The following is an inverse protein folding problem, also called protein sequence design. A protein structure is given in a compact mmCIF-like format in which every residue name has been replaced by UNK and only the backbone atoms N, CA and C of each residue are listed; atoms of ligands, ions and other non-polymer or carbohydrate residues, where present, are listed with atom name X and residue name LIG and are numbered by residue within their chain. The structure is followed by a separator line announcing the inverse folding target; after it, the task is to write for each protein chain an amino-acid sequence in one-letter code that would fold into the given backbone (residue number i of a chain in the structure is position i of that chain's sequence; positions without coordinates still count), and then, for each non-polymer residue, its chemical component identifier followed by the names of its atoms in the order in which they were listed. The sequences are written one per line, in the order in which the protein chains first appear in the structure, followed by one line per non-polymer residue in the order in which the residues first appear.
data_IF_910939205516
#
_entry.id   IF_910939205516
#
_cell.length_a   1.000
_cell.length_b   1.000
_cell.length_c   1.000
_cell.angle_alpha   90.00
_cell.angle_beta   90.00
_cell.angle_gamma   90.00
#
_symmetry.space_group_name_H-M   'P 1'
#
loop_
_entity.id
_entity.type
_entity.pdbx_description
1 polymer ?
2 non-polymer ?
3 water ?
#
# COMPACT_ATOMS: atom_id res chain seq x y z
N UNK A 9 16.58 6.07 -18.60
CA UNK A 9 15.47 6.99 -18.76
C UNK A 9 14.96 6.98 -20.20
N UNK A 10 14.41 5.83 -20.60
CA UNK A 10 13.86 5.67 -21.93
C UNK A 10 12.70 6.64 -22.14
N UNK A 11 12.73 7.37 -23.23
CA UNK A 11 11.66 8.29 -23.57
C UNK A 11 10.63 7.58 -24.44
N UNK A 12 9.35 7.75 -24.11
CA UNK A 12 8.25 7.18 -24.88
C UNK A 12 7.44 8.33 -25.46
N UNK A 13 7.23 8.30 -26.77
CA UNK A 13 6.46 9.36 -27.42
C UNK A 13 5.00 9.26 -27.01
N UNK A 14 4.39 10.41 -26.77
CA UNK A 14 2.95 10.43 -26.47
C UNK A 14 2.19 9.76 -27.61
N UNK A 15 2.68 9.91 -28.83
CA UNK A 15 2.04 9.35 -30.00
C UNK A 15 2.24 7.85 -30.13
N UNK A 16 3.07 7.26 -29.27
CA UNK A 16 3.31 5.83 -29.26
C UNK A 16 2.46 5.13 -28.21
N UNK A 17 1.43 5.81 -27.71
CA UNK A 17 0.57 5.28 -26.67
C UNK A 17 -0.86 5.35 -27.12
N UNK A 18 -1.58 4.25 -26.98
CA UNK A 18 -3.02 4.25 -27.14
C UNK A 18 -3.64 4.27 -25.75
N UNK A 19 -4.36 5.33 -25.43
CA UNK A 19 -4.97 5.44 -24.11
C UNK A 19 -6.35 4.78 -24.12
N UNK A 20 -6.64 4.02 -23.07
CA UNK A 20 -7.90 3.30 -23.03
C UNK A 20 -9.00 4.12 -22.37
N UNK A 21 -8.66 4.96 -21.40
CA UNK A 21 -9.58 5.97 -20.91
C UNK A 21 -9.03 7.35 -21.26
N UNK A 22 -9.90 8.37 -21.29
CA UNK A 22 -9.42 9.70 -21.63
C UNK A 22 -8.46 10.20 -20.57
N UNK A 23 -7.30 10.72 -21.01
CA UNK A 23 -6.24 11.12 -20.08
C UNK A 23 -6.37 12.57 -19.63
N UNK A 24 -7.38 13.28 -20.10
CA UNK A 24 -7.66 14.60 -19.60
C UNK A 24 -8.65 14.66 -18.46
N UNK A 25 -9.09 13.51 -17.95
CA UNK A 25 -10.11 13.50 -16.92
C UNK A 25 -9.64 13.37 -15.50
N UNK A 26 -8.33 13.47 -15.22
CA UNK A 26 -7.84 13.22 -13.89
C UNK A 26 -6.88 14.27 -13.39
N UNK A 27 -6.78 14.34 -12.07
CA UNK A 27 -5.78 15.16 -11.41
C UNK A 27 -4.38 14.63 -11.70
N UNK A 28 -3.38 15.48 -11.45
CA UNK A 28 -2.02 15.00 -11.51
C UNK A 28 -1.86 13.85 -10.53
N UNK A 29 -1.07 12.85 -10.93
CA UNK A 29 -1.02 11.59 -10.22
C UNK A 29 -1.99 10.55 -10.72
N UNK A 30 -2.98 10.93 -11.51
CA UNK A 30 -3.90 9.95 -12.08
C UNK A 30 -3.13 9.00 -12.98
N UNK A 31 -3.58 7.76 -13.00
CA UNK A 31 -2.92 6.71 -13.77
C UNK A 31 -3.91 6.22 -14.82
N UNK A 32 -3.43 6.07 -16.04
CA UNK A 32 -4.28 5.62 -17.13
C UNK A 32 -3.72 4.33 -17.70
N UNK A 33 -4.63 3.40 -18.00
CA UNK A 33 -4.28 2.20 -18.72
C UNK A 33 -4.15 2.52 -20.21
N UNK A 34 -3.11 1.98 -20.84
CA UNK A 34 -2.72 2.35 -22.19
C UNK A 34 -1.99 1.18 -22.84
N UNK A 35 -1.92 1.22 -24.17
CA UNK A 35 -1.10 0.32 -24.96
C UNK A 35 0.11 1.08 -25.46
N UNK A 36 1.28 0.54 -25.18
CA UNK A 36 2.53 1.00 -25.78
C UNK A 36 2.65 0.34 -27.15
N UNK A 37 2.40 1.12 -28.20
CA UNK A 37 2.08 0.57 -29.52
C UNK A 37 3.31 -0.09 -30.14
N UNK A 38 4.46 0.59 -30.09
CA UNK A 38 5.64 0.08 -30.77
C UNK A 38 6.16 -1.18 -30.10
N UNK A 39 5.79 -1.39 -28.84
CA UNK A 39 6.23 -2.55 -28.08
C UNK A 39 5.10 -3.52 -27.81
N UNK A 40 3.88 -3.18 -28.18
CA UNK A 40 2.75 -4.09 -28.02
C UNK A 40 2.61 -4.54 -26.57
N UNK A 41 2.84 -3.62 -25.62
CA UNK A 41 2.73 -3.90 -24.20
C UNK A 41 1.63 -3.02 -23.59
N UNK A 42 0.81 -3.64 -22.74
CA UNK A 42 -0.10 -2.88 -21.90
C UNK A 42 0.67 -2.21 -20.77
N UNK A 43 0.36 -0.93 -20.52
CA UNK A 43 1.14 -0.11 -19.60
C UNK A 43 0.20 0.73 -18.75
N UNK A 44 0.75 1.25 -17.66
CA UNK A 44 0.14 2.31 -16.86
C UNK A 44 0.88 3.60 -17.16
N UNK A 45 0.16 4.72 -17.18
CA UNK A 45 0.76 6.02 -17.45
C UNK A 45 0.28 6.98 -16.38
N UNK A 46 1.21 7.51 -15.58
CA UNK A 46 0.86 8.48 -14.57
C UNK A 46 1.06 9.89 -15.13
N UNK A 47 0.02 10.71 -15.03
CA UNK A 47 0.08 12.07 -15.55
C UNK A 47 0.76 12.96 -14.53
N UNK A 48 1.76 13.71 -15.00
CA UNK A 48 2.56 14.58 -14.14
C UNK A 48 2.53 16.01 -14.66
N UNK A 49 2.69 16.94 -13.73
CA UNK A 49 2.86 18.33 -14.12
C UNK A 49 4.16 18.51 -14.91
N UNK A 50 5.25 17.95 -14.40
CA UNK A 50 6.52 17.95 -15.11
C UNK A 50 7.35 16.83 -14.52
N UNK A 51 8.43 16.48 -15.22
CA UNK A 51 9.32 15.39 -14.81
C UNK A 51 10.73 15.94 -14.64
N UNK A 52 11.29 15.81 -13.44
CA UNK A 52 12.70 16.10 -13.20
C UNK A 52 13.59 15.09 -13.92
N UNK A 53 14.63 15.60 -14.57
CA UNK A 53 15.67 14.70 -15.07
C UNK A 53 16.22 13.83 -13.95
N UNK A 54 16.24 14.35 -12.72
CA UNK A 54 16.84 13.61 -11.61
C UNK A 54 16.06 12.34 -11.26
N UNK A 55 14.80 12.25 -11.66
CA UNK A 55 14.05 11.01 -11.45
C UNK A 55 14.72 9.82 -12.15
N UNK A 56 15.71 10.07 -13.01
CA UNK A 56 16.53 9.02 -13.60
C UNK A 56 16.98 8.00 -12.58
N UNK A 57 17.27 8.45 -11.35
CA UNK A 57 17.88 7.57 -10.37
C UNK A 57 16.94 6.44 -9.98
N UNK A 58 15.63 6.66 -10.07
CA UNK A 58 14.66 5.63 -9.74
C UNK A 58 14.39 4.69 -10.90
N UNK A 59 14.75 5.07 -12.12
CA UNK A 59 14.44 4.27 -13.30
C UNK A 59 15.13 2.92 -13.26
N UNK A 60 16.19 2.78 -12.47
CA UNK A 60 16.95 1.54 -12.41
C UNK A 60 16.48 0.61 -11.30
N UNK A 61 15.51 1.02 -10.47
CA UNK A 61 14.93 0.11 -9.49
C UNK A 61 14.15 -0.99 -10.19
N UNK A 62 14.35 -2.23 -9.74
CA UNK A 62 13.64 -3.35 -10.36
C UNK A 62 13.55 -4.49 -9.37
N UNK A 63 12.33 -4.96 -9.13
CA UNK A 63 12.09 -6.04 -8.18
C UNK A 63 10.72 -6.61 -8.45
N UNK A 64 10.57 -7.91 -8.20
CA UNK A 64 9.30 -8.54 -8.57
C UNK A 64 8.11 -7.99 -7.78
N UNK A 65 8.36 -7.27 -6.67
CA UNK A 65 7.26 -6.76 -5.87
C UNK A 65 7.17 -5.24 -5.91
N UNK A 66 7.77 -4.61 -6.92
CA UNK A 66 7.56 -3.19 -7.17
C UNK A 66 7.23 -3.01 -8.64
N UNK A 67 6.37 -2.04 -8.92
CA UNK A 67 5.93 -1.82 -10.29
C UNK A 67 7.13 -1.47 -11.18
N UNK A 68 7.15 -2.01 -12.39
CA UNK A 68 8.35 -1.93 -13.23
C UNK A 68 8.32 -0.68 -14.11
N UNK A 69 9.33 0.17 -13.98
CA UNK A 69 9.46 1.35 -14.83
C UNK A 69 9.72 0.97 -16.29
N UNK A 70 9.05 1.67 -17.20
CA UNK A 70 9.26 1.50 -18.64
C UNK A 70 9.80 2.74 -19.33
N UNK A 71 9.37 3.94 -18.94
CA UNK A 71 9.81 5.13 -19.66
C UNK A 71 9.08 6.37 -19.19
N UNK A 72 9.44 7.50 -19.80
CA UNK A 72 8.87 8.81 -19.48
C UNK A 72 8.40 9.49 -20.76
N UNK A 73 7.30 10.25 -20.65
CA UNK A 73 6.78 11.09 -21.72
C UNK A 73 7.22 12.52 -21.44
N UNK A 74 7.83 13.18 -22.42
CA UNK A 74 8.52 14.44 -22.21
C UNK A 74 8.16 15.41 -23.33
N UNK A 75 6.88 15.69 -23.47
CA UNK A 75 6.35 16.54 -24.54
C UNK A 75 5.39 17.55 -23.93
N UNK A 76 5.89 18.66 -23.40
CA UNK A 76 5.04 19.65 -22.74
C UNK A 76 3.83 19.99 -23.62
N UNK A 77 2.64 20.08 -23.02
CA UNK A 77 2.40 19.99 -21.58
C UNK A 77 2.16 18.57 -21.07
N UNK A 78 2.34 17.57 -21.93
CA UNK A 78 2.11 16.18 -21.56
C UNK A 78 3.40 15.57 -21.00
N UNK A 79 3.41 15.31 -19.71
CA UNK A 79 4.48 14.62 -19.01
C UNK A 79 3.90 13.39 -18.33
N UNK A 80 4.66 12.31 -18.28
CA UNK A 80 4.22 11.19 -17.46
C UNK A 80 5.27 10.12 -17.29
N UNK A 81 4.95 9.18 -16.42
CA UNK A 81 5.79 8.01 -16.17
C UNK A 81 4.99 6.79 -16.60
N UNK A 82 5.65 5.92 -17.37
CA UNK A 82 5.05 4.73 -17.93
C UNK A 82 5.62 3.52 -17.20
N UNK A 83 4.75 2.63 -16.75
CA UNK A 83 5.18 1.41 -16.06
C UNK A 83 4.39 0.23 -16.61
N UNK A 84 4.74 -0.95 -16.12
CA UNK A 84 3.94 -2.14 -16.35
C UNK A 84 2.53 -1.93 -15.80
N UNK A 85 1.58 -2.64 -16.38
CA UNK A 85 0.22 -2.62 -15.88
C UNK A 85 -0.10 -3.98 -15.26
N UNK A 86 -0.48 -3.97 -13.98
CA UNK A 86 -0.83 -5.19 -13.27
C UNK A 86 -2.31 -5.50 -13.51
N UNK A 87 -2.58 -6.62 -14.19
CA UNK A 87 -3.88 -6.84 -14.82
C UNK A 87 -5.05 -6.88 -13.83
N UNK A 88 -4.80 -7.25 -12.57
CA UNK A 88 -5.91 -7.53 -11.66
C UNK A 88 -6.25 -6.35 -10.72
N UNK A 89 -5.70 -5.17 -10.97
CA UNK A 89 -6.18 -4.00 -10.25
C UNK A 89 -5.53 -3.85 -8.88
N UNK A 90 -6.06 -2.92 -8.11
CA UNK A 90 -5.45 -2.55 -6.85
C UNK A 90 -5.87 -3.50 -5.73
N UNK A 91 -4.99 -3.63 -4.74
CA UNK A 91 -5.30 -4.44 -3.58
C UNK A 91 -6.53 -3.90 -2.86
N UNK A 92 -6.63 -2.58 -2.73
CA UNK A 92 -7.77 -1.98 -2.06
C UNK A 92 -9.08 -2.44 -2.70
N UNK A 93 -9.16 -2.37 -4.03
CA UNK A 93 -10.41 -2.72 -4.70
C UNK A 93 -10.73 -4.19 -4.56
N UNK A 94 -9.70 -5.04 -4.56
CA UNK A 94 -9.91 -6.47 -4.35
C UNK A 94 -10.45 -6.73 -2.96
N UNK A 95 -9.77 -6.19 -1.94
CA UNK A 95 -10.12 -6.46 -0.55
C UNK A 95 -11.57 -6.09 -0.27
N UNK A 96 -11.98 -4.91 -0.72
CA UNK A 96 -13.31 -4.41 -0.40
C UNK A 96 -14.37 -4.87 -1.38
N UNK A 97 -14.08 -5.91 -2.13
CA UNK A 97 -15.05 -6.58 -2.97
C UNK A 97 -15.38 -7.92 -2.36
N UNK A 98 -16.47 -8.52 -2.84
CA UNK A 98 -16.82 -9.86 -2.37
C UNK A 98 -15.81 -10.91 -2.83
N UNK A 99 -14.93 -10.58 -3.78
CA UNK A 99 -13.96 -11.56 -4.23
C UNK A 99 -13.01 -11.99 -3.11
N UNK A 100 -12.70 -11.08 -2.18
CA UNK A 100 -11.76 -11.41 -1.10
C UNK A 100 -12.28 -12.50 -0.19
N UNK A 101 -13.53 -12.95 -0.36
CA UNK A 101 -14.01 -14.09 0.41
C UNK A 101 -13.23 -15.37 0.07
N UNK A 102 -12.53 -15.39 -1.06
CA UNK A 102 -11.74 -16.55 -1.43
C UNK A 102 -10.38 -16.61 -0.74
N UNK A 103 -10.03 -15.61 0.07
CA UNK A 103 -8.71 -15.60 0.69
C UNK A 103 -8.65 -16.53 1.89
N UNK A 104 -7.59 -17.34 1.93
CA UNK A 104 -7.31 -18.19 3.08
C UNK A 104 -5.97 -17.75 3.68
N UNK A 105 -5.51 -18.47 4.69
CA UNK A 105 -4.28 -18.09 5.35
C UNK A 105 -3.10 -18.12 4.39
N UNK A 106 -3.02 -19.16 3.54
CA UNK A 106 -1.92 -19.25 2.59
C UNK A 106 -1.92 -18.03 1.66
N UNK A 107 -3.11 -17.56 1.28
CA UNK A 107 -3.23 -16.37 0.45
C UNK A 107 -2.69 -15.13 1.17
N UNK A 108 -3.13 -14.91 2.40
CA UNK A 108 -2.67 -13.75 3.17
C UNK A 108 -1.18 -13.82 3.40
N UNK A 109 -0.66 -15.01 3.74
CA UNK A 109 0.77 -15.13 3.97
C UNK A 109 1.57 -14.80 2.72
N UNK A 110 1.14 -15.31 1.57
CA UNK A 110 1.83 -15.02 0.32
C UNK A 110 1.83 -13.51 0.04
N UNK A 111 0.67 -12.87 0.20
CA UNK A 111 0.56 -11.44 -0.11
C UNK A 111 1.27 -10.58 0.92
N UNK A 112 1.21 -10.95 2.20
CA UNK A 112 1.97 -10.20 3.20
C UNK A 112 3.46 -10.30 2.93
N UNK A 113 3.93 -11.47 2.52
CA UNK A 113 5.34 -11.64 2.16
C UNK A 113 5.72 -10.83 0.92
N UNK A 114 4.84 -10.83 -0.10
CA UNK A 114 5.08 -10.01 -1.29
C UNK A 114 5.37 -8.56 -0.95
N UNK A 115 4.49 -7.93 -0.16
CA UNK A 115 4.62 -6.52 0.16
C UNK A 115 5.85 -6.26 1.03
N UNK A 116 6.04 -7.09 2.06
CA UNK A 116 7.25 -6.99 2.88
C UNK A 116 8.52 -7.16 2.04
N UNK A 117 8.51 -8.07 1.05
CA UNK A 117 9.72 -8.24 0.25
C UNK A 117 9.98 -7.04 -0.66
N UNK A 118 8.94 -6.48 -1.27
CA UNK A 118 9.14 -5.26 -2.05
C UNK A 118 9.64 -4.09 -1.23
N UNK A 119 9.10 -3.93 -0.01
CA UNK A 119 9.57 -2.84 0.84
C UNK A 119 10.99 -3.10 1.34
N UNK A 120 11.33 -4.36 1.63
CA UNK A 120 12.71 -4.61 2.01
C UNK A 120 13.65 -4.23 0.88
N UNK A 121 13.27 -4.55 -0.36
CA UNK A 121 14.07 -4.13 -1.50
C UNK A 121 14.27 -2.63 -1.49
N UNK A 122 13.17 -1.89 -1.33
CA UNK A 122 13.22 -0.43 -1.42
C UNK A 122 14.09 0.15 -0.32
N UNK A 123 14.03 -0.45 0.87
CA UNK A 123 14.75 0.09 2.02
C UNK A 123 16.21 -0.30 2.01
N UNK A 124 16.56 -1.50 1.54
CA UNK A 124 17.86 -2.07 1.86
C UNK A 124 18.66 -2.60 0.67
N UNK A 125 18.00 -2.94 -0.45
CA UNK A 125 18.67 -3.65 -1.53
C UNK A 125 18.84 -2.83 -2.79
N UNK A 126 18.07 -1.75 -2.95
CA UNK A 126 18.06 -0.92 -4.13
C UNK A 126 19.30 -0.01 -4.20
N UNK A 127 19.69 0.43 -5.40
CA UNK A 127 20.84 1.33 -5.51
C UNK A 127 20.66 2.64 -4.76
N UNK A 128 19.41 3.04 -4.55
CA UNK A 128 19.06 4.26 -3.84
C UNK A 128 18.10 3.86 -2.74
N UNK A 129 18.29 4.38 -1.53
CA UNK A 129 17.38 4.01 -0.46
C UNK A 129 16.05 4.75 -0.65
N UNK A 130 14.95 4.00 -0.66
CA UNK A 130 13.64 4.58 -0.87
C UNK A 130 12.78 4.33 0.35
N UNK A 131 12.27 5.41 0.94
CA UNK A 131 11.31 5.28 2.03
C UNK A 131 10.04 5.74 1.34
N UNK A 132 9.04 4.87 1.27
CA UNK A 132 7.85 5.23 0.51
C UNK A 132 7.05 6.42 1.03
N UNK A 133 6.70 6.39 2.30
CA UNK A 133 5.92 7.39 3.09
C UNK A 133 4.40 7.44 2.83
N UNK A 134 3.94 6.76 1.79
CA UNK A 134 2.54 6.76 1.39
C UNK A 134 2.05 5.35 1.09
N UNK A 135 2.66 4.34 1.70
CA UNK A 135 2.24 2.99 1.44
C UNK A 135 0.80 2.77 1.92
N UNK A 136 -0.01 2.16 1.07
CA UNK A 136 -1.40 1.86 1.42
C UNK A 136 -1.95 0.86 0.42
N UNK A 137 -3.12 0.31 0.73
CA UNK A 137 -3.68 -0.74 -0.11
C UNK A 137 -4.02 -0.24 -1.52
N UNK A 138 -4.26 1.06 -1.69
CA UNK A 138 -4.53 1.56 -3.04
C UNK A 138 -3.25 1.69 -3.85
N UNK A 139 -2.08 1.65 -3.21
CA UNK A 139 -0.79 1.75 -3.86
C UNK A 139 -0.11 0.40 -4.09
N UNK A 140 -0.82 -0.70 -3.83
CA UNK A 140 -0.35 -2.05 -4.17
C UNK A 140 -1.31 -2.62 -5.20
N UNK A 141 -0.76 -3.26 -6.23
CA UNK A 141 -1.61 -3.79 -7.30
C UNK A 141 -1.26 -5.23 -7.54
N UNK A 142 -2.17 -5.94 -8.22
CA UNK A 142 -2.11 -7.40 -8.34
C UNK A 142 -1.81 -7.76 -9.79
N UNK A 143 -0.65 -8.38 -10.05
CA UNK A 143 -0.36 -8.82 -11.41
C UNK A 143 -1.19 -10.06 -11.78
N UNK A 144 -1.13 -10.40 -13.07
CA UNK A 144 -1.98 -11.46 -13.59
C UNK A 144 -1.79 -12.80 -12.88
N UNK A 145 -0.59 -13.08 -12.36
CA UNK A 145 -0.30 -14.32 -11.63
C UNK A 145 -0.41 -14.17 -10.11
N UNK A 146 -0.97 -13.06 -9.61
CA UNK A 146 -1.17 -12.89 -8.19
C UNK A 146 -0.03 -12.26 -7.43
N UNK A 147 1.08 -11.94 -8.10
CA UNK A 147 2.20 -11.26 -7.44
C UNK A 147 1.81 -9.81 -7.18
N UNK A 148 2.04 -9.34 -5.95
CA UNK A 148 1.75 -7.94 -5.63
C UNK A 148 2.93 -7.04 -5.96
N UNK A 149 2.61 -5.81 -6.37
CA UNK A 149 3.57 -4.86 -6.92
C UNK A 149 3.30 -3.54 -6.25
N UNK A 150 4.32 -2.95 -5.62
CA UNK A 150 4.14 -1.68 -4.94
C UNK A 150 4.30 -0.54 -5.94
N UNK A 151 3.37 0.41 -5.91
CA UNK A 151 3.33 1.57 -6.78
C UNK A 151 3.64 2.84 -5.98
N UNK A 152 3.96 3.92 -6.70
CA UNK A 152 4.05 5.26 -6.13
C UNK A 152 5.19 5.42 -5.13
N UNK A 153 6.17 4.50 -5.13
CA UNK A 153 7.28 4.59 -4.19
C UNK A 153 8.20 5.78 -4.48
N UNK A 154 8.03 6.44 -5.63
CA UNK A 154 8.87 7.60 -5.87
C UNK A 154 8.18 8.93 -5.68
N UNK A 155 6.88 8.87 -5.36
CA UNK A 155 6.07 10.08 -5.29
C UNK A 155 6.54 11.04 -4.22
N UNK A 156 6.81 10.52 -3.01
CA UNK A 156 7.15 11.42 -1.91
C UNK A 156 8.41 12.22 -2.21
N UNK A 157 9.30 11.68 -3.05
CA UNK A 157 10.51 12.41 -3.41
C UNK A 157 10.32 13.27 -4.66
N UNK A 158 9.77 12.69 -5.74
CA UNK A 158 9.91 13.30 -7.05
C UNK A 158 8.65 13.96 -7.59
N UNK A 159 7.49 13.55 -7.14
CA UNK A 159 6.27 14.22 -7.54
C UNK A 159 5.32 14.26 -6.34
N UNK A 160 5.77 14.97 -5.30
CA UNK A 160 4.95 15.19 -4.13
C UNK A 160 3.61 15.80 -4.49
N UNK A 161 3.51 16.49 -5.63
CA UNK A 161 2.25 17.14 -5.96
C UNK A 161 1.18 16.11 -6.27
N UNK A 162 1.58 14.90 -6.69
CA UNK A 162 0.61 13.83 -6.93
C UNK A 162 -0.02 13.33 -5.63
N UNK A 163 0.72 13.37 -4.53
CA UNK A 163 0.22 12.75 -3.31
C UNK A 163 -0.81 13.66 -2.61
N UNK A 164 -0.54 14.96 -2.54
CA UNK A 164 -1.51 15.97 -2.13
C UNK A 164 -1.17 17.27 -2.85
N UNK A 166 -8.56 12.60 0.24
CA UNK A 166 -7.31 13.31 -0.08
C UNK A 166 -6.12 12.80 0.72
N UNK A 167 -5.49 13.77 1.39
CA UNK A 167 -4.65 13.49 2.53
C UNK A 167 -5.49 12.93 3.66
N UNK A 168 -6.73 13.42 3.77
CA UNK A 168 -7.68 12.89 4.75
C UNK A 168 -7.92 11.41 4.49
N UNK A 169 -8.14 11.04 3.22
CA UNK A 169 -8.24 9.63 2.86
C UNK A 169 -7.08 8.78 3.34
N UNK A 170 -5.89 9.36 3.44
CA UNK A 170 -4.68 8.59 3.72
C UNK A 170 -4.37 8.48 5.20
N UNK A 171 -5.02 9.28 6.06
CA UNK A 171 -4.64 9.23 7.48
C UNK A 171 -4.73 7.85 8.12
N UNK A 172 -5.68 6.97 7.77
CA UNK A 172 -5.61 5.61 8.33
C UNK A 172 -4.28 4.91 8.11
N UNK A 173 -3.52 5.25 7.06
CA UNK A 173 -2.29 4.52 6.78
C UNK A 173 -1.04 5.25 7.25
N UNK A 174 -1.16 6.47 7.75
CA UNK A 174 0.01 7.32 8.00
C UNK A 174 0.53 7.15 9.42
N UNK A 175 1.82 6.88 9.55
CA UNK A 175 2.43 6.76 10.86
C UNK A 175 2.27 8.07 11.62
N UNK A 176 2.15 8.01 12.95
CA UNK A 176 2.10 9.26 13.72
C UNK A 176 3.20 10.26 13.39
N UNK A 177 4.45 9.81 13.20
CA UNK A 177 5.51 10.78 12.95
C UNK A 177 5.33 11.46 11.61
N UNK A 178 4.74 10.75 10.63
CA UNK A 178 4.45 11.37 9.35
C UNK A 178 3.31 12.38 9.51
N UNK A 179 2.27 12.04 10.27
CA UNK A 179 1.15 12.96 10.48
C UNK A 179 1.66 14.27 11.10
N UNK A 180 2.61 14.19 12.03
CA UNK A 180 3.10 15.37 12.75
C UNK A 180 4.28 16.08 12.08
N UNK A 181 4.72 15.63 10.88
CA UNK A 181 5.92 16.15 10.23
C UNK A 181 7.13 16.10 11.17
N UNK A 182 7.27 15.00 11.86
CA UNK A 182 8.36 14.78 12.81
C UNK A 182 9.51 14.08 12.11
N UNK A 183 10.64 13.86 12.78
CA UNK A 183 11.68 13.00 12.19
C UNK A 183 11.11 11.65 11.77
N UNK A 184 11.43 11.24 10.54
CA UNK A 184 10.85 10.04 9.93
C UNK A 184 11.96 9.08 9.55
N UNK A 185 11.80 7.81 9.92
CA UNK A 185 12.71 6.74 9.49
C UNK A 185 11.96 5.76 8.59
N UNK A 186 12.70 4.75 8.10
CA UNK A 186 12.09 3.73 7.24
C UNK A 186 10.89 3.07 7.90
N UNK A 187 10.82 3.06 9.24
CA UNK A 187 9.71 2.34 9.87
C UNK A 187 8.39 3.10 9.84
N UNK A 188 8.33 4.28 9.24
CA UNK A 188 7.01 4.79 8.89
C UNK A 188 6.33 3.84 7.90
N UNK A 189 7.10 3.15 7.07
CA UNK A 189 6.50 2.20 6.14
C UNK A 189 6.06 0.93 6.85
N UNK A 190 6.74 0.56 7.94
CA UNK A 190 6.31 -0.59 8.71
C UNK A 190 4.92 -0.35 9.28
N UNK A 191 4.67 0.84 9.80
CA UNK A 191 3.34 1.17 10.32
C UNK A 191 2.29 1.03 9.24
N UNK A 192 2.54 1.64 8.07
CA UNK A 192 1.58 1.57 6.98
C UNK A 192 1.32 0.13 6.57
N UNK A 193 2.37 -0.67 6.51
CA UNK A 193 2.24 -2.09 6.16
C UNK A 193 1.33 -2.80 7.15
N UNK A 194 1.50 -2.51 8.44
CA UNK A 194 0.59 -3.05 9.45
C UNK A 194 -0.86 -2.79 9.10
N UNK A 195 -1.16 -1.58 8.63
CA UNK A 195 -2.54 -1.28 8.26
C UNK A 195 -2.96 -2.16 7.08
N UNK A 196 -2.09 -2.30 6.08
CA UNK A 196 -2.42 -3.13 4.92
C UNK A 196 -2.67 -4.59 5.35
N UNK A 197 -1.87 -5.10 6.27
CA UNK A 197 -2.14 -6.45 6.79
C UNK A 197 -3.51 -6.53 7.48
N UNK A 198 -3.84 -5.53 8.31
CA UNK A 198 -5.15 -5.49 8.94
C UNK A 198 -6.27 -5.49 7.91
N UNK A 199 -6.11 -4.73 6.82
CA UNK A 199 -7.12 -4.74 5.77
C UNK A 199 -7.30 -6.11 5.18
N UNK A 200 -6.21 -6.83 4.96
CA UNK A 200 -6.31 -8.17 4.39
C UNK A 200 -7.03 -9.11 5.35
N UNK A 201 -6.70 -9.03 6.63
CA UNK A 201 -7.33 -9.90 7.63
C UNK A 201 -8.82 -9.60 7.79
N UNK A 202 -9.18 -8.33 8.00
CA UNK A 202 -10.58 -8.01 8.26
C UNK A 202 -11.39 -7.75 7.01
N UNK A 203 -10.73 -7.43 5.89
CA UNK A 203 -11.37 -6.97 4.65
C UNK A 203 -12.35 -5.83 4.93
N UNK A 204 -11.88 -4.84 5.69
CA UNK A 204 -12.66 -3.63 5.98
C UNK A 204 -11.84 -2.38 5.66
N UNK A 205 -12.55 -1.27 5.47
CA UNK A 205 -11.88 0.02 5.26
C UNK A 205 -11.42 0.53 6.62
N UNK A 206 -10.14 0.86 6.80
CA UNK A 206 -9.69 1.29 8.14
C UNK A 206 -10.37 2.59 8.53
N UNK A 207 -10.89 2.62 9.76
CA UNK A 207 -11.53 3.82 10.33
C UNK A 207 -12.69 4.31 9.46
N UNK A 208 -13.44 3.35 8.92
CA UNK A 208 -14.49 3.64 7.93
C UNK A 208 -15.48 4.68 8.44
N UNK A 209 -15.66 5.73 7.66
CA UNK A 209 -16.63 6.77 7.97
C UNK A 209 -16.19 7.83 8.95
N UNK A 210 -14.93 7.80 9.39
CA UNK A 210 -14.39 8.80 10.31
C UNK A 210 -13.67 9.88 9.54
N UNK A 211 -13.80 11.12 10.01
CA UNK A 211 -13.10 12.24 9.40
C UNK A 211 -11.59 12.09 9.58
N UNK A 212 -10.84 12.46 8.55
CA UNK A 212 -9.41 12.19 8.56
C UNK A 212 -8.71 12.93 9.69
N UNK A 213 -9.06 14.19 9.92
CA UNK A 213 -8.50 14.91 11.05
C UNK A 213 -8.79 14.18 12.35
N UNK A 214 -9.98 13.60 12.46
CA UNK A 214 -10.33 12.84 13.65
C UNK A 214 -9.43 11.62 13.82
N UNK A 215 -9.21 10.88 12.72
CA UNK A 215 -8.28 9.76 12.72
C UNK A 215 -6.89 10.20 13.19
N UNK A 216 -6.33 11.22 12.54
CA UNK A 216 -4.97 11.65 12.86
C UNK A 216 -4.84 11.99 14.34
N UNK A 217 -5.84 12.69 14.88
CA UNK A 217 -5.86 13.08 16.28
C UNK A 217 -5.85 11.84 17.20
N UNK A 218 -6.81 10.94 16.99
CA UNK A 218 -6.85 9.68 17.73
C UNK A 218 -5.54 8.92 17.64
N UNK A 219 -4.98 8.79 16.44
CA UNK A 219 -3.77 7.97 16.28
C UNK A 219 -2.59 8.62 16.99
N UNK A 220 -2.51 9.96 16.95
CA UNK A 220 -1.31 10.65 17.39
C UNK A 220 -1.38 10.96 18.88
N UNK A 221 -2.50 11.53 19.33
CA UNK A 221 -2.60 12.00 20.71
C UNK A 221 -3.08 10.89 21.66
N UNK A 222 -3.93 10.00 21.17
CA UNK A 222 -4.55 8.98 22.03
C UNK A 222 -3.96 7.58 21.85
N UNK A 223 -3.03 7.40 20.91
CA UNK A 223 -2.45 6.08 20.65
C UNK A 223 -3.50 5.06 20.23
N UNK A 224 -4.58 5.56 19.64
CA UNK A 224 -5.64 4.72 19.11
C UNK A 224 -5.13 3.92 17.90
N UNK A 225 -5.54 2.67 17.82
CA UNK A 225 -5.17 1.83 16.69
C UNK A 225 -6.40 1.04 16.27
N UNK A 226 -6.34 0.49 15.06
CA UNK A 226 -7.48 -0.25 14.51
C UNK A 226 -7.81 -1.47 15.37
N UNK A 227 -9.10 -1.76 15.48
CA UNK A 227 -9.56 -2.85 16.33
C UNK A 227 -9.09 -4.18 15.75
N UNK A 228 -8.40 -4.96 16.56
CA UNK A 228 -8.03 -6.34 16.23
C UNK A 228 -9.07 -7.27 16.85
N UNK A 229 -9.84 -8.00 16.06
CA UNK A 229 -10.89 -8.86 16.63
C UNK A 229 -10.32 -9.83 17.64
N UNK A 230 -11.11 -10.10 18.68
CA UNK A 230 -10.66 -10.96 19.76
C UNK A 230 -10.24 -12.33 19.24
N UNK A 231 -10.84 -12.80 18.14
CA UNK A 231 -10.53 -14.12 17.63
C UNK A 231 -9.42 -14.11 16.59
N UNK A 232 -8.83 -12.96 16.33
CA UNK A 232 -7.65 -12.93 15.48
C UNK A 232 -6.55 -13.76 16.13
N UNK A 233 -5.88 -14.64 15.37
CA UNK A 233 -4.74 -15.39 15.92
C UNK A 233 -3.70 -14.48 16.55
N UNK A 234 -3.19 -14.91 17.71
CA UNK A 234 -2.24 -14.12 18.46
C UNK A 234 -1.02 -13.75 17.62
N UNK A 235 -0.56 -14.65 16.74
CA UNK A 235 0.62 -14.32 15.94
C UNK A 235 0.36 -13.12 15.04
N UNK A 236 -0.82 -13.05 14.43
CA UNK A 236 -1.12 -11.86 13.61
C UNK A 236 -1.31 -10.63 14.49
N UNK A 237 -2.01 -10.78 15.62
CA UNK A 237 -2.25 -9.62 16.47
C UNK A 237 -0.94 -9.02 16.98
N UNK A 238 0.00 -9.88 17.40
CA UNK A 238 1.27 -9.39 17.91
C UNK A 238 2.07 -8.70 16.81
N UNK A 239 2.00 -9.23 15.59
CA UNK A 239 2.68 -8.59 14.48
C UNK A 239 2.10 -7.21 14.21
N UNK A 240 0.77 -7.09 14.25
CA UNK A 240 0.16 -5.79 14.06
C UNK A 240 0.60 -4.81 15.15
N UNK A 241 0.61 -5.27 16.40
CA UNK A 241 1.00 -4.41 17.51
C UNK A 241 2.45 -3.94 17.38
N UNK A 242 3.33 -4.77 16.83
CA UNK A 242 4.73 -4.36 16.68
C UNK A 242 4.87 -3.31 15.58
N UNK A 243 4.11 -3.47 14.50
CA UNK A 243 4.13 -2.49 13.41
C UNK A 243 3.57 -1.16 13.85
N UNK A 244 2.62 -1.17 14.78
CA UNK A 244 1.90 0.04 15.16
C UNK A 244 2.46 0.75 16.40
N UNK A 245 3.59 0.30 16.95
CA UNK A 245 4.18 0.97 18.11
C UNK A 245 4.31 2.47 17.87
N UNK A 246 3.95 3.27 18.89
CA UNK A 246 4.10 4.72 18.76
C UNK A 246 5.55 5.12 18.54
N UNK A 247 6.46 4.51 19.29
CA UNK A 247 7.88 4.76 19.13
C UNK A 247 8.37 4.02 17.89
N UNK A 248 8.71 4.76 16.84
CA UNK A 248 9.07 4.15 15.56
C UNK A 248 10.31 3.28 15.68
N UNK A 249 11.17 3.54 16.67
CA UNK A 249 12.37 2.74 16.84
C UNK A 249 12.09 1.36 17.39
N UNK A 250 10.89 1.14 17.94
CA UNK A 250 10.50 -0.17 18.43
C UNK A 250 9.79 -1.02 17.39
N UNK A 251 9.52 -0.47 16.19
CA UNK A 251 8.85 -1.20 15.14
C UNK A 251 9.84 -2.12 14.42
N UNK A 252 9.37 -3.22 13.86
CA UNK A 252 10.28 -4.10 13.12
C UNK A 252 10.65 -3.56 11.75
N UNK A 253 11.86 -3.88 11.32
CA UNK A 253 12.23 -3.69 9.94
C UNK A 253 11.48 -4.68 9.05
N UNK A 254 11.60 -4.49 7.74
CA UNK A 254 10.96 -5.43 6.84
C UNK A 254 11.71 -6.76 6.79
N UNK A 255 13.01 -6.74 7.05
CA UNK A 255 13.72 -8.01 7.24
C UNK A 255 13.16 -8.77 8.42
N UNK A 256 12.92 -8.08 9.54
CA UNK A 256 12.35 -8.76 10.70
C UNK A 256 10.93 -9.27 10.41
N UNK A 257 10.13 -8.49 9.66
CA UNK A 257 8.77 -8.89 9.36
C UNK A 257 8.75 -10.19 8.54
N UNK A 258 9.62 -10.25 7.52
CA UNK A 258 9.74 -11.46 6.71
C UNK A 258 10.13 -12.65 7.58
N UNK A 259 11.03 -12.45 8.53
CA UNK A 259 11.42 -13.53 9.44
C UNK A 259 10.23 -14.03 10.24
N UNK A 260 9.43 -13.10 10.77
CA UNK A 260 8.21 -13.44 11.51
C UNK A 260 7.24 -14.22 10.64
N UNK A 261 7.03 -13.76 9.42
CA UNK A 261 6.14 -14.46 8.50
C UNK A 261 6.63 -15.88 8.27
N UNK A 262 7.94 -16.06 8.12
CA UNK A 262 8.46 -17.42 7.96
C UNK A 262 8.20 -18.25 9.20
N UNK A 263 8.38 -17.69 10.39
CA UNK A 263 8.08 -18.44 11.61
C UNK A 263 6.60 -18.79 11.68
N UNK A 264 5.73 -17.88 11.26
CA UNK A 264 4.30 -18.16 11.28
C UNK A 264 3.94 -19.25 10.26
N UNK A 265 4.66 -19.29 9.14
CA UNK A 265 4.35 -20.32 8.13
C UNK A 265 4.80 -21.72 8.58
N UNK A 266 5.61 -21.82 9.62
CA UNK A 266 5.97 -23.13 10.18
C UNK A 266 5.09 -23.54 11.35
N UNK A 267 4.14 -22.71 11.76
CA UNK A 267 3.25 -23.00 12.87
C UNK A 267 2.11 -23.87 12.33
N UNK A 268 2.12 -25.16 12.70
CA UNK A 268 1.13 -26.06 12.12
C UNK A 268 -0.27 -25.79 12.66
N UNK A 269 -0.36 -25.08 13.78
CA UNK A 269 -1.67 -24.77 14.35
C UNK A 269 -2.30 -23.54 13.70
N UNK A 270 -1.54 -22.77 12.93
CA UNK A 270 -2.04 -21.47 12.48
C UNK A 270 -2.97 -21.55 11.27
N UNK A 271 -2.76 -22.41 10.27
CA UNK A 271 -3.75 -22.48 9.19
C UNK A 271 -5.18 -22.66 9.69
N UNK A 272 -5.45 -23.64 10.57
CA UNK A 272 -6.81 -23.83 11.05
C UNK A 272 -7.31 -22.61 11.84
N UNK A 273 -6.46 -22.07 12.73
CA UNK A 273 -6.88 -20.92 13.54
C UNK A 273 -7.16 -19.70 12.67
N UNK A 274 -6.32 -19.46 11.67
CA UNK A 274 -6.49 -18.27 10.83
C UNK A 274 -7.63 -18.44 9.85
N UNK A 275 -7.77 -19.63 9.26
CA UNK A 275 -8.88 -19.83 8.32
C UNK A 275 -10.22 -19.77 9.06
N UNK A 276 -10.27 -20.32 10.27
CA UNK A 276 -11.50 -20.20 11.05
C UNK A 276 -11.80 -18.74 11.36
N UNK A 277 -10.76 -17.97 11.67
CA UNK A 277 -10.94 -16.55 11.92
C UNK A 277 -11.40 -15.79 10.66
N UNK A 278 -10.79 -16.09 9.53
CA UNK A 278 -11.11 -15.39 8.28
C UNK A 278 -12.55 -15.60 7.83
N UNK A 279 -13.05 -16.81 8.00
CA UNK A 279 -14.40 -17.17 7.59
C UNK A 279 -15.46 -16.91 8.66
N UNK A 280 -15.03 -16.36 9.77
CA UNK A 280 -15.90 -16.05 10.90
C UNK A 280 -16.26 -14.56 10.95
N UNK A 281 -16.14 -13.88 9.81
CA UNK A 281 -16.37 -12.43 9.75
C UNK A 281 -17.77 -11.99 10.20
N UNK A 282 -18.79 -12.80 9.97
CA UNK A 282 -20.13 -12.45 10.42
C UNK A 282 -20.15 -12.27 11.96
N UNK A 283 -19.45 -13.13 12.70
CA UNK A 283 -19.32 -12.98 14.14
C UNK A 283 -18.48 -11.79 14.68
N UNK A 284 -17.29 -11.56 14.14
CA UNK A 284 -16.42 -10.49 14.67
C UNK A 284 -16.53 -9.10 14.04
N UNK A 285 -17.22 -9.01 12.92
CA UNK A 285 -17.48 -7.73 12.27
C UNK A 285 -18.15 -6.76 13.22
N UNK A 286 -18.90 -7.28 14.20
CA UNK A 286 -19.58 -6.40 15.15
C UNK A 286 -18.60 -5.78 16.14
N UNK A 287 -17.43 -6.38 16.33
CA UNK A 287 -16.44 -5.77 17.21
C UNK A 287 -15.80 -4.55 16.57
N UNK A 288 -15.63 -4.59 15.25
CA UNK A 288 -15.11 -3.42 14.54
C UNK A 288 -16.17 -2.33 14.47
N UNK A 289 -17.42 -2.70 14.19
CA UNK A 289 -18.48 -1.71 14.08
C UNK A 289 -18.78 -1.06 15.43
N UNK A 290 -18.59 -1.81 16.52
CA UNK A 290 -18.81 -1.21 17.83
C UNK A 290 -17.77 -0.14 18.14
N UNK A 291 -16.51 -0.39 17.80
CA UNK A 291 -15.48 0.64 17.98
C UNK A 291 -15.80 1.88 17.17
N UNK A 292 -16.22 1.71 15.92
CA UNK A 292 -16.56 2.85 15.06
C UNK A 292 -17.72 3.65 15.63
N UNK A 293 -18.75 2.96 16.14
CA UNK A 293 -19.86 3.67 16.78
C UNK A 293 -19.37 4.44 17.99
N UNK A 294 -18.48 3.84 18.77
CA UNK A 294 -17.95 4.51 19.95
C UNK A 294 -17.14 5.73 19.54
N UNK A 295 -16.27 5.59 18.55
CA UNK A 295 -15.45 6.71 18.11
C UNK A 295 -16.31 7.82 17.50
N UNK A 296 -17.34 7.45 16.73
CA UNK A 296 -18.20 8.47 16.15
C UNK A 296 -19.01 9.20 17.24
N UNK A 297 -19.50 8.45 18.23
CA UNK A 297 -20.26 9.08 19.30
C UNK A 297 -19.38 9.98 20.15
N UNK A 298 -18.15 9.56 20.41
CA UNK A 298 -17.26 10.39 21.23
C UNK A 298 -16.97 11.73 20.55
N UNK A 299 -16.91 11.74 19.22
CA UNK A 299 -16.72 13.02 18.54
C UNK A 299 -17.91 13.94 18.77
N UNK A 300 -19.11 13.37 18.76
CA UNK A 300 -20.31 14.11 19.13
C UNK A 300 -20.27 14.51 20.61
#
# INVERSE_FOLDING_TARGET
GAMGSGASFVQIKFDDLQFFENCGGGSFGSVYRAKWISQDKEVAVKKLLKIEKEAEILSVLSHRNIIQFYGVILEPPNYGIVTEYASLGSLYDYINSNRSEEMDMDHIMTWATDVAKGMHYLHMEAPVKVIHRDLKSRNVVIAADGVLKICDFGASRFHNHTTHMSLVGTFPWMAPEVIQSLPVSETCDTYSYGVVLWEMLTREVPFKGLEGLQVAWLVVEKNERLTIPSSCPRSFAELLHQCWEADAKKRPSFKQIISILESMSNDTSLPDKCNSFLHNKAEWRCEIEATLERLKKLERDLSFKEQELK
#
